data_IF_019104609313
#
_entry.id   IF_019104609313
#
_cell.length_a   1.000
_cell.length_b   1.000
_cell.length_c   1.000
_cell.angle_alpha   90.00
_cell.angle_beta   90.00
_cell.angle_gamma   90.00
#
_symmetry.space_group_name_H-M   'P 1'
#
loop_
_entity.id
_entity.type
_entity.pdbx_description
1 polymer ?
#
# COMPACT_ATOMS: atom_id res chain seq x y z
N UNK A 1 23.08 -10.10 12.36
CA UNK A 1 24.00 -10.82 11.56
C UNK A 1 22.80 -12.38 11.19
N UNK A 2 22.03 -12.77 12.11
CA UNK A 2 21.26 -14.29 11.41
C UNK A 2 20.77 -13.59 9.85
N UNK A 3 19.64 -12.90 10.00
CA UNK A 3 18.79 -12.37 8.85
C UNK A 3 20.30 -11.90 7.76
N UNK A 4 21.73 -11.61 7.35
CA UNK A 4 22.25 -11.47 6.56
C UNK A 4 22.73 -12.98 6.10
N UNK A 5 23.40 -13.35 7.06
CA UNK A 5 23.86 -14.81 6.58
C UNK A 5 22.52 -15.51 5.51
N UNK A 6 20.89 -15.36 6.31
CA UNK A 6 20.19 -16.08 5.32
C UNK A 6 19.94 -15.20 3.59
N UNK A 7 19.92 -13.66 4.05
CA UNK A 7 20.38 -12.79 2.86
C UNK A 7 21.12 -13.49 1.75
N UNK A 8 22.42 -13.87 2.46
CA UNK A 8 23.70 -14.39 1.54
C UNK A 8 23.38 -15.76 1.09
N UNK A 9 23.02 -16.63 1.87
CA UNK A 9 22.58 -17.78 1.19
C UNK A 9 21.68 -17.95 0.23
N UNK A 10 20.94 -17.23 0.30
CA UNK A 10 19.69 -16.95 -1.20
C UNK A 10 20.27 -16.11 -2.01
N UNK A 11 21.52 -15.69 -1.73
CA UNK A 11 22.63 -15.01 -3.00
C UNK A 11 21.82 -13.60 -3.00
N UNK A 12 21.35 -12.79 -2.06
CA UNK A 12 21.18 -11.50 -2.01
C UNK A 12 21.93 -10.74 -0.97
N UNK A 13 22.91 -9.77 -1.80
CA UNK A 13 23.90 -9.09 -1.18
C UNK A 13 23.06 -8.22 -0.05
N UNK A 14 22.42 -7.20 -0.53
CA UNK A 14 21.61 -6.15 0.62
C UNK A 14 20.75 -7.02 1.33
N UNK A 15 21.01 -6.96 2.04
CA UNK A 15 19.95 -7.29 3.27
C UNK A 15 18.25 -6.63 3.05
N UNK A 16 18.18 -5.35 2.90
CA UNK A 16 17.18 -4.41 2.35
C UNK A 16 16.43 -5.50 1.23
N UNK A 17 17.15 -5.78 0.33
CA UNK A 17 16.43 -6.34 -0.63
C UNK A 17 15.54 -7.68 -0.63
N UNK A 18 16.15 -8.36 0.89
CA UNK A 18 15.67 -9.51 0.99
C UNK A 18 14.49 -9.05 1.87
N UNK A 19 14.52 -8.07 3.18
CA UNK A 19 13.45 -8.08 3.22
C UNK A 19 12.39 -6.81 2.97
N UNK A 20 12.59 -5.96 2.05
CA UNK A 20 11.45 -5.62 1.34
C UNK A 20 10.50 -6.02 0.69
N UNK A 21 10.21 -7.24 0.37
CA UNK A 21 9.11 -7.50 -0.30
C UNK A 21 8.09 -7.94 0.95
N UNK A 22 8.69 -8.35 2.73
CA UNK A 22 7.97 -8.87 3.40
C UNK A 22 7.85 -7.35 4.83
N UNK A 23 8.51 -6.88 4.13
CA UNK A 23 8.39 -5.53 5.20
C UNK A 23 6.65 -4.79 5.32
N UNK A 24 6.04 -4.58 4.60
CA UNK A 24 4.69 -4.58 5.77
C UNK A 24 4.46 -5.74 5.77
N UNK A 25 4.23 -6.42 6.06
CA UNK A 25 4.07 -7.37 6.96
C UNK A 25 4.38 -7.61 8.41
N UNK A 26 5.72 -6.98 8.21
CA UNK A 26 6.96 -7.01 9.38
C UNK A 26 6.59 -5.78 10.00
N UNK A 27 6.28 -4.59 9.67
CA UNK A 27 5.55 -3.24 10.24
C UNK A 27 4.23 -3.54 11.24
N UNK A 28 3.35 -4.33 9.99
CA UNK A 28 2.33 -4.42 10.47
C UNK A 28 2.35 -5.50 11.92
N UNK A 29 3.03 -6.51 12.04
CA UNK A 29 3.13 -7.34 13.43
C UNK A 29 3.76 -7.10 14.29
N UNK A 30 5.17 -5.83 14.09
CA UNK A 30 6.09 -5.05 15.05
C UNK A 30 5.02 -4.22 15.50
N UNK A 31 4.00 -3.18 14.98
CA UNK A 31 3.08 -2.64 15.51
C UNK A 31 2.11 -3.26 16.37
N UNK A 32 1.29 -4.43 15.86
CA UNK A 32 1.00 -5.17 16.82
C UNK A 32 1.07 -5.46 18.00
N UNK A 33 2.18 -5.84 18.03
CA UNK A 33 3.44 -6.19 19.73
C UNK A 33 4.07 -4.68 20.61
N UNK A 34 4.17 -4.15 19.62
CA UNK A 34 4.68 -2.72 20.57
C UNK A 34 3.72 -1.47 21.16
N UNK A 35 2.97 -1.57 19.57
CA UNK A 35 1.72 -0.08 20.05
C UNK A 35 2.29 0.74 19.21
N UNK A 36 3.25 0.85 18.77
CA UNK A 36 4.42 2.08 17.98
C UNK A 36 5.18 1.73 17.09
N UNK A 37 4.89 2.22 16.10
CA UNK A 37 6.46 2.19 14.74
C UNK A 37 7.29 3.00 14.88
N UNK A 38 7.24 4.04 15.56
CA UNK A 38 8.55 4.88 15.92
C UNK A 38 9.40 4.25 16.64
N UNK A 39 9.85 2.94 17.50
CA UNK A 39 10.95 2.34 18.09
C UNK A 39 11.10 0.71 17.29
N UNK A 40 10.78 1.20 15.66
CA UNK A 40 11.09 -0.06 14.87
C UNK A 40 12.71 -0.23 14.93
N UNK A 41 12.93 -1.38 14.95
CA UNK A 41 14.87 -1.47 15.23
C UNK A 41 15.16 -1.25 13.46
N UNK A 42 14.79 -0.27 12.72
CA UNK A 42 15.77 -0.03 11.37
C UNK A 42 17.11 -0.18 11.35
N UNK A 43 18.13 -0.19 12.47
CA UNK A 43 19.68 -0.38 12.17
C UNK A 43 19.64 -2.39 11.88
N UNK A 44 18.87 -3.00 12.55
CA UNK A 44 18.64 -3.96 11.92
C UNK A 44 18.70 -4.67 10.55
N UNK A 45 18.12 -3.86 9.81
CA UNK A 45 17.54 -3.82 8.51
C UNK A 45 19.01 -3.19 7.71
N UNK A 46 20.15 -2.81 8.16
CA UNK A 46 20.95 -1.80 7.93
C UNK A 46 21.01 -0.22 7.47
N UNK A 47 20.06 0.34 8.01
CA UNK A 47 20.00 1.49 7.61
C UNK A 47 20.83 2.22 8.63
N UNK A 48 21.54 3.44 8.45
CA UNK A 48 22.47 4.31 9.50
C UNK A 48 21.78 5.34 9.81
N UNK A 49 20.66 5.57 10.02
CA UNK A 49 19.39 6.51 11.36
C UNK A 49 18.07 6.14 11.04
N UNK A 50 17.08 6.21 11.78
CA UNK A 50 15.58 6.36 11.79
C UNK A 50 15.50 7.59 10.61
N UNK A 51 15.91 8.49 10.34
CA UNK A 51 15.41 9.43 9.18
C UNK A 51 15.68 8.51 8.13
N UNK A 52 16.66 8.04 7.86
CA UNK A 52 17.25 7.28 6.72
C UNK A 52 15.76 6.02 6.56
N UNK A 53 15.38 4.96 7.51
CA UNK A 53 14.74 4.44 7.13
C UNK A 53 13.25 4.90 7.04
N UNK A 54 12.58 6.03 7.99
CA UNK A 54 11.47 6.56 7.85
C UNK A 54 11.20 7.12 6.13
N UNK A 55 12.23 7.88 5.73
CA UNK A 55 12.07 8.91 4.48
C UNK A 55 11.94 7.92 3.12
N UNK A 56 12.82 6.51 3.36
CA UNK A 56 12.79 5.80 2.23
C UNK A 56 11.04 4.61 2.40
N UNK A 57 10.64 4.55 3.52
CA UNK A 57 9.54 3.11 3.74
C UNK A 57 8.48 4.35 4.45
N UNK A 58 8.13 5.49 3.71
CA UNK A 58 6.79 6.61 4.39
C UNK A 58 5.71 5.83 4.13
N UNK A 59 5.97 5.30 2.11
CA UNK A 59 4.99 4.27 1.42
C UNK A 59 4.76 3.13 2.33
N UNK A 60 5.09 2.76 2.79
CA UNK A 60 4.26 1.56 3.75
C UNK A 60 4.41 1.37 4.96
N UNK A 61 5.21 2.55 5.48
CA UNK A 61 4.95 2.77 6.79
C UNK A 61 3.73 3.47 7.30
N UNK A 62 3.24 4.41 6.84
CA UNK A 62 2.21 5.74 6.66
C UNK A 62 0.51 5.01 6.37
N UNK A 63 0.29 3.71 5.99
CA UNK A 63 -0.48 2.89 5.66
C UNK A 63 -0.74 1.82 6.95
N UNK A 64 0.10 1.67 7.51
CA UNK A 64 0.19 0.98 9.14
C UNK A 64 -0.61 1.91 10.21
N UNK A 65 -0.06 2.85 9.97
CA UNK A 65 0.10 3.84 11.09
C UNK A 65 -1.37 4.32 11.05
N UNK A 66 -2.18 4.46 9.76
CA UNK A 66 -2.97 4.79 9.22
C UNK A 66 -4.51 4.19 9.93
N UNK A 67 -4.32 3.06 9.38
CA UNK A 67 -5.20 1.71 9.61
C UNK A 67 -5.05 1.63 11.47
N UNK A 68 -4.30 1.40 11.71
CA UNK A 68 -4.09 1.55 13.32
C UNK A 68 -4.38 2.59 14.05
N UNK A 69 -4.45 3.87 13.53
CA UNK A 69 -5.15 5.14 14.16
C UNK A 69 -4.17 5.50 15.32
N UNK A 70 -2.51 4.79 14.93
CA UNK A 70 -1.39 5.39 15.58
C UNK A 70 -1.22 7.03 15.50
N UNK A 71 -2.10 8.06 16.24
CA UNK A 71 -1.43 9.25 15.76
C UNK A 71 -0.43 9.99 16.30
N UNK A 72 0.08 9.15 17.53
CA UNK A 72 1.27 9.46 18.25
C UNK A 72 2.79 8.83 17.35
N UNK A 73 2.72 7.93 16.76
CA UNK A 73 3.71 7.68 16.42
C UNK A 73 3.86 8.37 14.67
N UNK A 74 2.78 8.55 13.99
CA UNK A 74 2.54 9.63 12.85
C UNK A 74 2.94 11.15 13.08
N UNK A 75 2.99 11.98 14.60
CA UNK A 75 3.59 12.44 14.63
C UNK A 75 5.28 12.73 15.13
N UNK A 76 5.45 11.49 15.77
CA UNK A 76 7.03 11.25 15.60
C UNK A 76 7.48 10.69 14.86
N UNK A 77 7.44 9.77 13.43
CA UNK A 77 7.58 10.01 12.29
C UNK A 77 7.86 11.22 11.50
N UNK A 78 6.63 11.96 11.63
CA UNK A 78 6.90 13.13 11.00
C UNK A 78 8.10 14.65 11.08
N UNK A 79 8.11 14.29 12.69
CA UNK A 79 9.42 15.26 13.14
C UNK A 79 10.91 14.28 13.10
N UNK A 80 11.05 13.25 12.72
CA UNK A 80 12.16 12.10 12.31
C UNK A 80 12.23 13.10 11.20
N UNK A 81 11.52 13.01 10.28
CA UNK A 81 11.51 13.17 8.53
C UNK A 81 11.51 14.54 8.88
N UNK A 82 11.34 15.12 9.60
CA UNK A 82 11.26 16.80 9.42
C UNK A 82 10.20 17.21 8.33
N UNK A 83 9.14 16.56 8.07
CA UNK A 83 7.87 17.15 7.33
C UNK A 83 6.66 16.95 7.81
N UNK A 84 5.45 17.96 7.65
CA UNK A 84 4.61 18.41 7.61
C UNK A 84 3.74 16.88 7.74
N UNK A 85 2.75 16.60 8.24
CA UNK A 85 1.85 15.38 7.90
C UNK A 85 1.40 15.30 6.52
N UNK A 86 0.86 16.55 6.36
CA UNK A 86 0.02 16.98 4.94
C UNK A 86 0.87 16.43 3.93
N UNK A 87 2.18 17.03 3.65
CA UNK A 87 3.28 16.67 2.89
C UNK A 87 3.64 14.87 2.75
N UNK A 88 3.84 14.36 3.94
CA UNK A 88 3.74 13.28 4.07
C UNK A 88 2.62 12.47 3.64
N UNK A 89 1.02 12.61 3.66
CA UNK A 89 -0.11 12.20 3.42
C UNK A 89 -0.17 12.25 1.88
N UNK A 90 0.21 13.89 1.24
CA UNK A 90 0.34 14.11 -0.53
C UNK A 90 1.02 12.86 -0.69
N UNK A 91 2.25 12.94 -0.57
CA UNK A 91 3.82 12.23 -1.17
C UNK A 91 3.11 10.95 -1.22
N UNK A 92 2.43 10.29 0.05
CA UNK A 92 2.33 8.49 -0.15
C UNK A 92 0.72 8.33 -0.50
N UNK A 93 -0.12 9.73 -0.72
CA UNK A 93 -1.43 9.27 -1.23
C UNK A 93 -1.95 7.58 -2.03
N UNK A 94 -1.10 7.41 -2.66
CA UNK A 94 -1.78 6.22 -3.78
C UNK A 94 -1.39 5.12 -2.43
N UNK A 95 -1.24 4.64 -1.63
CA UNK A 95 -0.56 3.50 -0.88
C UNK A 95 -1.78 3.64 0.13
N UNK A 96 -1.64 4.94 1.09
CA UNK A 96 -3.05 5.33 1.55
C UNK A 96 -4.29 5.21 1.30
N UNK A 97 -4.64 5.15 0.03
CA UNK A 97 -5.88 5.17 -0.68
C UNK A 97 -5.82 3.83 -1.07
N UNK A 98 -4.98 3.29 -1.86
CA UNK A 98 -5.09 2.15 -2.24
C UNK A 98 -4.97 0.64 -0.66
N UNK A 99 -5.02 1.31 0.24
CA UNK A 99 -4.87 0.60 1.72
C UNK A 99 -5.84 0.58 2.30
N UNK A 100 -7.22 1.53 2.00
CA UNK A 100 -8.59 1.74 2.36
C UNK A 100 -9.76 1.47 1.74
N UNK A 101 -9.13 1.63 0.04
CA UNK A 101 -10.35 1.78 -0.50
C UNK A 101 -10.95 0.16 -0.78
N UNK A 102 -10.40 -0.68 -0.59
CA UNK A 102 -11.19 -2.01 -0.47
C UNK A 102 -12.02 -2.12 0.70
N UNK A 103 -11.67 -1.28 1.67
CA UNK A 103 -12.57 -1.41 2.72
C UNK A 103 -14.00 -0.87 2.98
N UNK A 104 -14.06 -0.21 1.99
CA UNK A 104 -15.99 0.20 1.73
C UNK A 104 -16.56 -0.59 1.14
N UNK A 105 -16.39 -1.64 0.49
CA UNK A 105 -16.96 -3.00 0.34
C UNK A 105 -16.98 -4.45 1.17
N UNK A 106 -16.59 -4.22 2.20
CA UNK A 106 -16.59 -5.05 3.36
C UNK A 106 -17.41 -4.05 4.60
N UNK A 107 -19.08 -4.13 4.62
CA UNK A 107 -20.02 -3.90 5.88
C UNK A 107 -18.67 -3.57 7.03
N UNK A 108 -18.32 -4.87 7.71
CA UNK A 108 -17.44 -4.25 8.67
C UNK A 108 -16.60 -3.51 8.78
N UNK A 109 -15.72 -3.27 7.55
CA UNK A 109 -14.67 -2.30 7.64
C UNK A 109 -15.03 -1.10 7.35
N UNK A 110 -16.38 -0.89 6.45
CA UNK A 110 -16.73 0.62 6.02
C UNK A 110 -16.60 1.80 7.23
N UNK A 111 -17.25 1.73 8.33
CA UNK A 111 -17.08 2.45 9.35
C UNK A 111 -15.31 3.10 9.82
N UNK A 112 -14.44 1.82 9.53
CA UNK A 112 -13.43 2.12 9.75
C UNK A 112 -12.60 2.78 8.54
N UNK A 113 -13.15 2.79 7.17
CA UNK A 113 -12.40 2.97 6.08
C UNK A 113 -13.32 4.54 5.77
N UNK A 114 -14.18 4.94 6.31
CA UNK A 114 -14.20 6.16 6.74
C UNK A 114 -14.31 7.02 7.47
N UNK A 115 -13.59 6.34 8.97
CA UNK A 115 -12.75 7.52 9.42
C UNK A 115 -11.10 7.55 9.21
N UNK A 116 -11.06 6.39 8.51
CA UNK A 116 -9.32 7.08 7.39
C UNK A 116 -9.44 7.65 6.95
N UNK A 117 -10.56 7.85 5.87
CA UNK A 117 -10.67 8.81 4.82
C UNK A 117 -10.86 9.85 5.55
N UNK A 118 -11.57 10.25 6.39
CA UNK A 118 -11.85 11.45 7.30
C UNK A 118 -10.29 11.92 7.82
N UNK A 119 -9.61 11.00 8.50
CA UNK A 119 -8.25 11.00 8.87
C UNK A 119 -7.64 12.55 7.55
N UNK A 120 -8.02 11.41 6.68
CA UNK A 120 -6.78 12.12 5.72
C UNK A 120 -7.43 13.40 5.05
N UNK A 121 -8.61 13.73 4.90
CA UNK A 121 -9.62 14.94 4.71
C UNK A 121 -9.26 16.05 5.55
N UNK A 122 -8.93 15.72 6.92
CA UNK A 122 -8.29 16.39 7.77
C UNK A 122 -6.82 17.16 7.74
N UNK A 123 -5.83 16.61 7.06
CA UNK A 123 -4.41 17.04 7.03
C UNK A 123 -4.60 17.25 5.70
N UNK A 124 -5.24 16.99 4.17
CA UNK A 124 -5.48 17.40 3.19
C UNK A 124 -6.64 18.75 2.62
N UNK A 125 -7.12 18.84 3.30
CA UNK A 125 -8.62 19.09 2.49
C UNK A 125 -9.35 18.29 1.89
N UNK A 126 -10.76 18.38 1.63
CA UNK A 126 -11.73 17.60 0.56
C UNK A 126 -11.48 17.52 -0.59
N UNK A 127 -11.07 18.99 -1.10
CA UNK A 127 -10.75 19.04 -2.30
C UNK A 127 -9.49 18.83 -3.12
N UNK A 128 -8.35 18.90 -2.39
CA UNK A 128 -7.20 18.32 -2.27
C UNK A 128 -7.57 16.49 -2.76
N UNK A 129 -8.13 16.41 -1.61
CA UNK A 129 -8.04 14.28 -1.77
C UNK A 129 -8.85 14.51 -2.99
N UNK A 130 -10.20 15.12 -3.34
CA UNK A 130 -10.93 14.90 -4.63
C UNK A 130 -9.52 15.12 -6.00
N UNK A 131 -9.15 16.41 -5.96
CA UNK A 131 -8.22 16.52 -7.01
C UNK A 131 -6.86 15.90 -7.14
N UNK A 132 -6.38 15.11 -6.32
CA UNK A 132 -5.27 14.16 -6.14
C UNK A 132 -5.54 12.57 -6.30
N UNK A 133 -6.62 12.47 -5.78
CA UNK A 133 -7.85 10.96 -6.73
C UNK A 133 -7.69 11.07 -8.06
N UNK A 134 -8.05 12.51 -8.71
CA UNK A 134 -7.68 12.34 -10.31
C UNK A 134 -6.17 12.55 -10.82
N UNK A 135 -5.58 13.32 -10.15
CA UNK A 135 -4.08 13.32 -10.91
C UNK A 135 -3.07 11.71 -10.61
N UNK A 136 -3.21 11.44 -9.44
CA UNK A 136 -2.76 10.19 -9.22
C UNK A 136 -3.31 8.72 -9.42
N UNK A 137 -4.50 8.79 -10.35
CA UNK A 137 -5.50 7.92 -10.67
C UNK A 137 -4.77 6.55 -10.90
N UNK A 138 -4.07 6.39 -11.66
CA UNK A 138 -2.91 5.38 -12.19
C UNK A 138 -2.43 4.65 -11.19
N UNK A 139 -1.85 5.33 -10.32
CA UNK A 139 -0.98 5.14 -8.71
C UNK A 139 -2.06 4.49 -7.75
N UNK A 140 -3.18 5.14 -8.03
CA UNK A 140 -4.08 4.67 -7.19
C UNK A 140 -4.68 3.15 -7.26
N UNK A 141 -4.98 3.15 -8.82
CA UNK A 141 -5.23 1.79 -9.38
C UNK A 141 -4.30 0.63 -9.25
N UNK A 142 -2.95 1.30 -8.89
CA UNK A 142 -2.21 0.40 -9.42
C UNK A 142 -1.78 -0.36 -7.55
N UNK A 143 -2.09 0.81 -6.62
CA UNK A 143 -2.07 0.11 -5.14
C UNK A 143 -2.99 -0.53 -5.19
N UNK A 144 -4.18 -0.12 -5.01
CA UNK A 144 -5.25 -1.02 -4.53
C UNK A 144 -5.16 -2.75 -5.72
N UNK A 145 -4.78 -2.57 -6.65
CA UNK A 145 -4.70 -3.86 -7.30
C UNK A 145 -3.59 -4.28 -7.03
N UNK A 146 -2.47 -3.66 -6.43
CA UNK A 146 -1.34 -4.64 -5.74
C UNK A 146 -1.23 -4.98 -4.37
N UNK A 147 -2.73 -5.05 -4.08
CA UNK A 147 -2.87 -5.50 -2.71
C UNK A 147 -3.84 -7.01 -2.73
N UNK A 148 -3.94 -7.31 -4.14
CA UNK A 148 -4.50 -8.07 -4.26
C UNK A 148 -3.91 -9.61 -3.55
N UNK A 149 -4.59 -10.35 -2.57
CA UNK A 149 -3.89 -11.45 -1.83
C UNK A 149 -5.62 -12.67 -1.65
N UNK A 150 -5.82 -13.23 -2.97
CA UNK A 150 -7.12 -14.45 -3.15
C UNK A 150 -6.44 -15.58 -3.61
N UNK A 151 -6.15 -16.62 -2.75
CA UNK A 151 -5.71 -17.50 -2.98
C UNK A 151 -6.30 -18.94 -3.87
N UNK A 152 -7.93 -18.30 -3.41
CA UNK A 152 -9.20 -19.23 -3.77
C UNK A 152 -9.70 -19.21 -5.44
N UNK A 153 -9.55 -17.60 -5.46
CA UNK A 153 -9.77 -17.33 -6.95
C UNK A 153 -8.97 -17.55 -7.76
N UNK A 154 -7.60 -17.30 -7.02
CA UNK A 154 -6.09 -17.25 -8.24
C UNK A 154 -5.86 -19.11 -8.34
N UNK A 155 -6.36 -19.84 -7.26
CA UNK A 155 -6.36 -21.25 -8.32
C UNK A 155 -7.36 -21.47 -8.86
N UNK A 156 -8.30 -20.90 -8.78
CA UNK A 156 -9.74 -21.13 -9.63
C UNK A 156 -9.13 -20.44 -11.76
N UNK A 157 -8.53 -19.62 -11.28
CA UNK A 157 -7.84 -19.04 -12.35
C UNK A 157 -6.91 -19.40 -13.23
N UNK A 158 -5.68 -20.18 -12.67
CA UNK A 158 -4.44 -20.63 -12.84
C UNK A 158 -4.53 -22.35 -13.14
N UNK A 159 -5.57 -22.76 -12.90
CA UNK A 159 -5.80 -24.56 -12.82
C UNK A 159 -5.56 -25.58 -11.86
N UNK A 160 -5.70 -24.44 -10.79
CA UNK A 160 -5.75 -25.81 -9.61
C UNK A 160 -4.29 -25.54 -8.96
N UNK A 161 -2.82 -25.69 -9.61
CA UNK A 161 -2.03 -25.75 -8.79
C UNK A 161 -0.94 -24.39 -8.27
N UNK A 162 -1.75 -23.85 -7.47
CA UNK A 162 -0.95 -22.49 -7.15
C UNK A 162 -0.15 -23.17 -5.90
N UNK A 163 1.22 -22.87 -6.14
CA UNK A 163 2.32 -22.43 -4.41
C UNK A 163 1.46 -22.26 -3.38
N UNK A 164 1.39 -22.44 -2.30
CA UNK A 164 1.05 -21.60 -0.95
C UNK A 164 1.50 -20.11 -1.25
N UNK A 165 0.40 -19.23 -1.24
CA UNK A 165 0.63 -18.14 -0.86
C UNK A 165 1.15 -17.49 0.27
N UNK A 166 1.93 -16.51 0.34
CA UNK A 166 2.59 -16.16 1.84
C UNK A 166 1.31 -15.66 2.76
N UNK A 167 1.56 -15.80 4.27
CA UNK A 167 0.12 -15.07 4.68
C UNK A 167 0.19 -13.48 4.48
N UNK A 168 -1.50 -13.03 4.27
CA UNK A 168 -2.10 -12.28 3.99
C UNK A 168 -1.61 -11.28 4.88
N UNK A 169 -0.64 -9.76 4.95
CA UNK A 169 -1.28 -8.69 5.70
C UNK A 169 -2.62 -7.87 5.98
N UNK A 170 -3.10 -7.40 6.70
CA UNK A 170 -4.34 -7.10 6.96
C UNK A 170 -5.19 -5.74 5.95
N UNK A 171 -3.81 -5.47 5.10
CA UNK A 171 -3.58 -4.57 3.90
C UNK A 171 -3.57 -5.54 2.66
N UNK A 172 -4.31 -6.61 2.66
CA UNK A 172 -4.17 -7.56 1.62
C UNK A 172 -6.01 -8.22 0.76
N UNK A 173 -6.53 -7.89 0.25
CA UNK A 173 -7.66 -7.92 0.27
C UNK A 173 -8.17 -9.04 -0.75
N UNK A 174 -8.57 -9.80 -0.72
CA UNK A 174 -9.31 -11.30 -1.84
C UNK A 174 -10.37 -10.03 -3.02
N UNK A 175 -10.01 -10.70 -4.20
CA UNK A 175 -10.37 -10.08 -5.20
C UNK A 175 -11.80 -9.39 -5.06
N UNK A 176 -13.13 -9.95 -4.78
CA UNK A 176 -14.12 -8.93 -3.91
C UNK A 176 -14.39 -7.55 -3.87
N UNK A 177 -13.14 -7.35 -2.52
CA UNK A 177 -12.93 -5.93 -2.12
C UNK A 177 -11.88 -5.44 -2.83
N UNK A 178 -11.08 -5.76 -3.68
CA UNK A 178 -9.90 -4.76 -4.27
C UNK A 178 -11.14 -4.39 -5.68
N UNK A 179 -12.40 -5.23 -6.48
CA UNK A 179 -12.67 -4.81 -7.25
C UNK A 179 -13.94 -3.56 -6.40
N UNK A 180 -14.53 -3.86 -5.07
CA UNK A 180 -15.26 -2.75 -4.35
C UNK A 180 -14.15 -1.14 -4.39
N UNK A 181 -12.89 -1.30 -4.16
CA UNK A 181 -12.11 -0.25 -4.34
C UNK A 181 -12.02 0.43 -5.59
N UNK A 182 -12.02 -0.20 -6.77
CA UNK A 182 -12.37 0.19 -8.05
C UNK A 182 -13.24 0.67 -8.14
N UNK A 183 -14.48 -0.06 -7.73
CA UNK A 183 -15.77 0.56 -7.78
C UNK A 183 -15.88 2.29 -7.06
N UNK A 184 -15.32 2.16 -6.11
CA UNK A 184 -15.35 3.38 -5.39
C UNK A 184 -14.57 4.68 -6.69
N UNK A 185 -13.45 4.05 -6.93
CA UNK A 185 -12.76 5.12 -7.82
C UNK A 185 -13.87 5.70 -8.98
N UNK A 186 -14.34 4.68 -9.61
CA UNK A 186 -14.98 5.12 -10.70
C UNK A 186 -16.03 5.92 -10.10
N UNK A 187 -16.82 6.07 -9.22
CA UNK A 187 -18.04 6.95 -8.18
C UNK A 187 -17.52 8.14 -7.88
N UNK A 188 -16.08 8.07 -7.65
CA UNK A 188 -15.35 9.22 -7.49
C UNK A 188 -14.50 9.63 -8.61
N UNK A 189 -14.97 9.46 -10.17
CA UNK A 189 -13.77 10.28 -11.14
C UNK A 189 -14.52 10.76 -11.79
N UNK A 190 -14.09 11.89 -12.54
CA UNK A 190 -14.86 13.09 -13.29
C UNK A 190 -16.13 12.24 -14.47
N UNK A 191 -16.16 11.57 -14.83
CA UNK A 191 -17.42 10.92 -15.29
C UNK A 191 -18.03 9.10 -14.51
N UNK A 192 -18.35 9.71 -13.26
CA UNK A 192 -18.83 8.92 -12.84
C UNK A 192 -20.25 7.70 -13.22
N UNK A 193 -20.90 7.95 -14.29
CA UNK A 193 -21.80 7.56 -14.79
C UNK A 193 -21.70 6.17 -15.97
N UNK A 194 -19.98 6.83 -16.24
CA UNK A 194 -19.71 5.69 -17.22
C UNK A 194 -18.73 4.30 -16.39
N UNK A 195 -18.57 3.41 -16.85
CA UNK A 195 -17.75 2.50 -16.18
C UNK A 195 -16.29 3.07 -16.48
N UNK A 196 -15.57 2.59 -14.92
CA UNK A 196 -13.81 3.40 -15.13
C UNK A 196 -13.16 3.31 -16.35
N UNK A 197 -12.88 1.69 -16.70
CA UNK A 197 -12.49 1.13 -17.61
C UNK A 197 -12.80 2.10 -19.46
N UNK A 198 -13.92 2.49 -19.63
CA UNK A 198 -14.27 3.33 -20.82
C UNK A 198 -14.13 4.75 -20.58
N UNK A 199 -14.12 5.13 -19.41
CA UNK A 199 -13.75 6.54 -19.22
C UNK A 199 -11.90 6.42 -19.33
N UNK A 200 -11.02 5.70 -18.95
CA UNK A 200 -10.00 5.89 -19.11
C UNK A 200 -8.94 5.50 -20.28
N UNK A 201 -9.99 4.49 -21.26
CA UNK A 201 -9.71 4.22 -22.47
C UNK A 201 -10.42 5.39 -23.38
N UNK A 202 -11.15 6.17 -22.95
CA UNK A 202 -11.60 6.82 -24.13
C UNK A 202 -10.74 8.68 -23.67
N UNK A 203 -10.84 8.77 -22.58
CA UNK A 203 -10.20 9.60 -22.24
C UNK A 203 -8.61 10.21 -21.99
N UNK A 204 -8.24 8.65 -21.61
CA UNK A 204 -6.70 9.10 -20.51
C UNK A 204 -6.31 7.75 -20.92
N UNK A 205 -6.47 7.27 -22.30
CA UNK A 205 -5.54 5.84 -22.49
C UNK A 205 -4.29 5.76 -21.88
N UNK A 206 -3.31 6.71 -21.78
CA UNK A 206 -1.97 6.58 -21.05
C UNK A 206 -1.88 6.02 -19.63
N UNK A 207 -3.23 6.38 -18.87
CA UNK A 207 -3.35 5.60 -17.73
C UNK A 207 -3.09 4.30 -17.78
N UNK A 208 -4.11 3.46 -18.71
CA UNK A 208 -4.15 2.14 -18.78
C UNK A 208 -2.70 1.82 -18.78
N UNK A 209 -2.05 2.40 -20.23
CA UNK A 209 -0.96 1.81 -20.36
C UNK A 209 0.45 1.77 -18.69
N UNK A 210 0.02 2.94 -18.10
CA UNK A 210 0.83 3.25 -16.81
C UNK A 210 0.41 2.17 -15.44
N UNK A 211 -0.96 1.76 -15.63
CA UNK A 211 -1.01 0.73 -14.58
C UNK A 211 -0.72 -0.61 -14.88
N UNK A 212 -0.44 -1.10 -16.36
CA UNK A 212 -0.16 -2.12 -17.07
C UNK A 212 1.05 -2.75 -16.72
N UNK A 213 2.08 -0.98 -17.11
CA UNK A 213 3.70 -1.36 -17.09
C UNK A 213 4.18 -1.12 -15.39
N UNK A 214 3.12 -0.76 -14.56
CA UNK A 214 3.70 -0.60 -13.15
C UNK A 214 2.96 -2.09 -12.16
N UNK A 215 2.12 -2.60 -12.81
CA UNK A 215 2.17 -4.07 -12.39
C UNK A 215 2.79 -5.38 -13.23
N UNK A 216 3.65 -4.76 -14.37
CA UNK A 216 4.00 -5.63 -14.75
C UNK A 216 5.94 -5.35 -14.38
N UNK A 217 6.14 -4.68 -14.16
CA UNK A 217 7.40 -3.80 -13.16
C UNK A 217 7.24 -4.77 -12.13
N UNK A 218 6.45 -4.78 -11.46
CA UNK A 218 6.35 -5.14 -9.96
C UNK A 218 6.39 -6.72 -9.88
N UNK A 219 5.63 -7.15 -10.73
CA UNK A 219 5.83 -8.86 -10.85
C UNK A 219 7.22 -9.63 -11.27
N UNK A 220 7.45 -8.52 -12.55
CA UNK A 220 8.85 -8.75 -12.88
C UNK A 220 10.54 -8.33 -11.81
N UNK A 221 10.09 -7.52 -10.85
CA UNK A 221 10.84 -7.12 -9.65
C UNK A 221 10.62 -8.32 -8.52
N UNK A 222 9.93 -8.44 -8.38
CA UNK A 222 9.76 -10.12 -7.45
C UNK A 222 10.61 -10.78 -7.87
N UNK A 223 11.44 -10.72 -7.00
CA UNK A 223 12.92 -11.92 -7.44
C UNK A 223 12.01 -13.45 -7.07
N UNK A 224 11.85 -14.08 -7.68
CA UNK A 224 11.41 -15.80 -7.75
C UNK A 224 12.53 -15.92 -7.17
N UNK A 225 12.17 -17.11 -6.08
CA UNK A 225 13.10 -17.79 -5.64
C UNK A 225 13.48 -19.35 -6.59
N UNK A 226 14.28 -19.39 -7.41
CA UNK A 226 14.46 -20.55 -7.68
C UNK A 226 14.29 -22.16 -7.33
#
# INVERSE_FOLDING_TARGET
KVLTTVAKSEGVEQLIEFVQPALPMILWNWHEKTSSLASFPWGLLGYGSDVQFYSAHLQVVLPVLVHRRDSTALQQIAAIVGQPISALFEACYPELLGSVLPCFADENQQETATTIISSIEQYLGDEKVRSLLVKKMADVITCVISNLHDPENLKSLFGGELLELPEPTKLMFPARLVLGGIHYIQENSPKSDVPLWIYISQEKPRLTQKVLLKLYTKVHKAKLPE
#
